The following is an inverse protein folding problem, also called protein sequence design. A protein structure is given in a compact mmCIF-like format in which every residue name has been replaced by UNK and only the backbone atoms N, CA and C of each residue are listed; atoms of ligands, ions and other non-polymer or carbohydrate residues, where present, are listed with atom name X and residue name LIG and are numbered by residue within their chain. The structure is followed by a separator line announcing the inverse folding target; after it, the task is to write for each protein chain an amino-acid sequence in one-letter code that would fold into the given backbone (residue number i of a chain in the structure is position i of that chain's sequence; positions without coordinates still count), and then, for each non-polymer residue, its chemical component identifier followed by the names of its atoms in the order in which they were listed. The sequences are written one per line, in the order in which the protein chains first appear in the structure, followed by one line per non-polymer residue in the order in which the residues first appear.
data_IF_129463050307
#
_entry.id   IF_129463050307
#
_cell.length_a   1.000
_cell.length_b   1.000
_cell.length_c   1.000
_cell.angle_alpha   90.00
_cell.angle_beta   90.00
_cell.angle_gamma   90.00
#
_symmetry.space_group_name_H-M   'P 1'
#
loop_
_entity.id
_entity.type
_entity.pdbx_description
1 polymer ?
#
# COMPACT_ATOMS: atom_id res chain seq x y z
N UNK A 1 8.68 27.19 25.99
CA UNK A 1 8.80 25.87 25.77
C UNK A 1 7.39 25.20 25.80
N UNK A 2 7.60 24.93 24.88
CA UNK A 2 5.77 23.66 24.40
C UNK A 2 6.67 22.60 24.01
N UNK A 3 5.85 21.79 25.09
CA UNK A 3 5.91 20.28 25.24
C UNK A 3 5.98 19.57 23.55
N UNK A 4 6.22 19.34 23.00
CA UNK A 4 6.00 18.22 21.54
C UNK A 4 5.67 17.19 22.19
N UNK A 5 4.18 17.20 22.44
CA UNK A 5 3.51 16.01 22.15
C UNK A 5 3.79 14.65 21.26
N UNK A 6 4.47 13.63 21.53
CA UNK A 6 4.01 12.72 20.15
C UNK A 6 3.08 12.40 19.43
N UNK A 7 3.20 13.19 18.46
CA UNK A 7 1.92 12.83 17.21
C UNK A 7 2.20 11.51 17.20
N UNK A 8 1.05 10.43 17.35
CA UNK A 8 1.13 9.27 16.93
C UNK A 8 0.59 9.40 15.48
N UNK A 9 0.48 9.01 14.37
CA UNK A 9 -0.52 8.90 13.47
C UNK A 9 -0.99 7.29 13.31
N UNK A 10 -1.93 7.34 13.09
CA UNK A 10 -2.72 5.89 12.73
C UNK A 10 -2.96 5.99 11.35
N UNK A 11 -2.81 4.74 10.46
CA UNK A 11 -3.22 4.60 9.29
C UNK A 11 -3.93 3.16 9.32
N UNK A 12 -5.02 3.53 8.37
CA UNK A 12 -5.87 2.48 8.29
C UNK A 12 -5.46 1.33 7.25
N UNK A 13 -5.19 0.14 7.56
CA UNK A 13 -5.08 -0.52 6.35
C UNK A 13 -5.94 -1.86 6.02
N UNK A 14 -5.62 -2.17 4.23
CA UNK A 14 -6.54 -2.85 3.65
C UNK A 14 -5.80 -3.88 2.99
N UNK A 15 -5.76 -4.89 3.56
CA UNK A 15 -5.07 -6.43 2.74
C UNK A 15 -6.25 -6.91 1.42
N UNK A 16 -5.46 -6.57 -0.01
CA UNK A 16 -6.73 -7.23 -0.58
C UNK A 16 -6.42 -8.48 -1.68
N UNK A 17 -7.22 -9.15 -1.49
CA UNK A 17 -7.38 -10.76 -2.31
C UNK A 17 -8.24 -10.38 -3.38
N UNK A 18 -8.24 -10.80 -4.87
CA UNK A 18 -9.00 -10.92 -6.17
C UNK A 18 -9.96 -10.00 -5.62
N UNK A 19 -9.62 -8.90 -5.68
CA UNK A 19 -9.98 -7.17 -5.72
C UNK A 19 -10.88 -7.07 -4.89
N UNK A 20 -10.68 -7.30 -3.71
CA UNK A 20 -11.78 -7.36 -2.14
C UNK A 20 -10.82 -7.13 -0.94
N UNK A 21 -11.43 -6.33 0.02
CA UNK A 21 -10.68 -5.95 1.18
C UNK A 21 -10.92 -7.38 2.02
N UNK A 22 -10.03 -8.10 2.67
CA UNK A 22 -9.71 -8.81 3.28
C UNK A 22 -8.91 -9.28 4.47
N UNK A 23 -8.85 -9.62 5.61
CA UNK A 23 -8.52 -10.21 6.58
C UNK A 23 -7.76 -11.62 6.56
N UNK A 24 -6.33 -11.75 6.84
CA UNK A 24 -5.77 -13.13 6.82
C UNK A 24 -6.11 -12.98 8.19
N UNK A 25 -5.99 -14.57 8.81
CA UNK A 25 -5.45 -14.86 10.66
C UNK A 25 -3.86 -15.27 10.47
N UNK A 26 -3.37 -14.13 11.27
CA UNK A 26 -1.64 -14.68 10.93
C UNK A 26 -1.19 -14.65 9.95
N UNK A 27 -1.63 -13.79 9.21
CA UNK A 27 -1.21 -14.20 7.25
C UNK A 27 -1.28 -15.07 6.44
N UNK A 28 -2.24 -16.29 7.33
CA UNK A 28 -2.71 -17.30 6.74
C UNK A 28 -3.67 -17.19 5.50
N UNK A 29 -3.42 -17.84 4.42
CA UNK A 29 -4.06 -17.50 2.94
C UNK A 29 -4.94 -18.52 2.69
N UNK A 30 -4.91 -19.65 3.84
CA UNK A 30 -5.92 -20.66 4.25
C UNK A 30 -7.17 -20.03 4.96
N UNK A 31 -6.80 -19.40 5.62
CA UNK A 31 -7.66 -18.32 6.74
C UNK A 31 -8.39 -16.84 6.52
N UNK A 32 -9.03 -16.83 4.95
CA UNK A 32 -9.51 -15.94 5.01
C UNK A 32 -10.46 -15.43 5.33
N UNK A 33 -10.66 -13.84 6.06
CA UNK A 33 -11.71 -13.51 6.07
C UNK A 33 -12.63 -12.44 5.18
N UNK A 34 -13.24 -12.62 4.32
CA UNK A 34 -14.03 -11.25 3.20
C UNK A 34 -14.25 -10.10 4.26
N UNK A 35 -14.09 -8.87 3.65
CA UNK A 35 -15.12 -7.69 4.75
C UNK A 35 -15.88 -6.95 3.58
N UNK A 36 -15.39 -6.92 2.42
CA UNK A 36 -16.22 -6.01 1.46
C UNK A 36 -15.31 -6.40 -0.03
N UNK A 37 -16.45 -6.31 -0.90
CA UNK A 37 -15.89 -6.50 -2.21
C UNK A 37 -15.41 -5.52 -3.26
N UNK A 38 -15.87 -4.14 -2.55
CA UNK A 38 -15.38 -2.96 -2.84
C UNK A 38 -14.31 -2.12 -1.92
N UNK A 39 -13.51 -2.32 -2.40
CA UNK A 39 -11.96 -1.48 -1.70
C UNK A 39 -12.43 0.07 -2.33
N UNK A 40 -12.71 0.88 -2.72
CA UNK A 40 -13.08 2.56 -3.08
C UNK A 40 -13.63 2.61 -1.43
N UNK A 41 -14.95 1.62 -1.33
CA UNK A 41 -16.04 2.48 -0.55
C UNK A 41 -15.27 1.93 1.05
N UNK A 42 -14.80 1.54 1.15
CA UNK A 42 -14.12 1.21 2.22
C UNK A 42 -13.16 2.32 2.43
N UNK A 43 -11.87 2.60 1.41
CA UNK A 43 -11.35 4.22 1.38
C UNK A 43 -12.09 5.14 1.57
N UNK A 44 -13.17 5.15 1.34
CA UNK A 44 -14.13 6.14 1.41
C UNK A 44 -14.65 6.41 2.87
N UNK A 45 -14.67 5.24 3.42
CA UNK A 45 -15.24 5.25 4.60
C UNK A 45 -14.06 6.24 5.86
N UNK A 46 -12.54 5.57 5.39
CA UNK A 46 -11.36 5.87 5.73
C UNK A 46 -11.37 7.78 5.68
N UNK A 47 -11.75 7.91 4.64
CA UNK A 47 -11.65 9.29 4.42
C UNK A 47 -12.55 10.58 5.35
N UNK A 48 -13.58 10.04 5.38
CA UNK A 48 -14.87 10.12 5.73
C UNK A 48 -14.54 10.18 7.55
N UNK A 49 -13.77 9.16 8.07
CA UNK A 49 -13.49 9.16 9.42
C UNK A 49 -12.54 10.06 9.37
N UNK A 50 -11.87 11.12 8.84
CA UNK A 50 -11.06 11.95 9.25
C UNK A 50 -9.49 11.64 8.40
N UNK A 51 -9.12 10.50 8.06
CA UNK A 51 -7.83 9.87 7.64
C UNK A 51 -7.03 10.49 6.77
N UNK A 52 -5.99 10.82 7.03
CA UNK A 52 -5.21 11.31 5.71
C UNK A 52 -4.10 10.72 4.73
N UNK A 53 -3.99 9.33 5.48
CA UNK A 53 -2.96 8.17 4.75
C UNK A 53 -3.83 6.84 4.65
N UNK A 54 -3.51 6.06 4.01
CA UNK A 54 -4.57 4.64 3.66
C UNK A 54 -3.11 3.13 3.49
N UNK A 55 -2.97 2.48 4.14
CA UNK A 55 -2.39 1.66 3.28
C UNK A 55 -2.59 0.43 3.16
N UNK A 56 -2.25 0.27 1.79
CA UNK A 56 -2.88 -0.90 0.77
C UNK A 56 -1.78 -1.95 0.64
N UNK A 57 -2.07 -3.30 0.92
CA UNK A 57 -1.48 -4.55 0.62
C UNK A 57 -2.07 -5.20 -0.33
N UNK A 58 -1.52 -5.45 -1.75
CA UNK A 58 -1.71 -6.38 -2.48
C UNK A 58 -1.26 -7.84 -2.20
N UNK A 59 -1.94 -8.82 -1.78
CA UNK A 59 -1.59 -10.11 -1.27
C UNK A 59 -1.71 -11.05 -2.17
N UNK A 60 -2.06 -10.72 -3.48
CA UNK A 60 -2.06 -11.21 -4.08
C UNK A 60 -0.97 -11.46 -5.17
N UNK A 61 -0.16 -9.58 -5.10
CA UNK A 61 0.97 -9.46 -5.73
C UNK A 61 1.96 -9.95 -5.15
N UNK A 62 1.99 -9.90 -3.53
CA UNK A 62 2.70 -10.42 -2.62
C UNK A 62 3.00 -11.66 -3.35
N UNK A 63 1.95 -12.63 -3.17
CA UNK A 63 2.28 -14.91 -3.74
C UNK A 63 2.89 -14.51 -4.61
N UNK A 64 2.85 -13.77 -5.73
CA UNK A 64 2.88 -13.63 -7.41
C UNK A 64 4.11 -13.18 -7.80
N UNK A 65 4.85 -12.76 -7.09
CA UNK A 65 5.98 -11.28 -7.12
C UNK A 65 5.61 -10.22 -8.25
N UNK A 66 4.62 -9.79 -8.41
CA UNK A 66 4.05 -8.92 -9.05
C UNK A 66 2.83 -8.49 -8.58
N UNK A 67 2.81 -6.94 -8.46
CA UNK A 67 1.20 -6.50 -8.60
C UNK A 67 -0.25 -6.69 -9.51
N UNK A 68 -0.79 -7.29 -8.47
CA UNK A 68 -1.95 -7.71 -9.42
C UNK A 68 -3.24 -7.01 -9.10
N UNK A 69 -3.55 -5.98 -8.46
CA UNK A 69 -4.76 -5.15 -7.87
C UNK A 69 -4.16 -3.65 -8.12
N UNK A 70 -3.24 -3.21 -9.16
CA UNK A 70 -2.87 -1.66 -9.52
C UNK A 70 -4.17 -0.95 -10.03
N UNK A 71 -4.88 -1.34 -10.14
CA UNK A 71 -6.25 -0.98 -10.74
C UNK A 71 -6.90 -0.17 -9.29
N UNK A 72 -7.01 -0.80 -8.11
CA UNK A 72 -8.03 -0.29 -6.94
C UNK A 72 -6.99 0.76 -6.60
N UNK A 73 -5.26 1.14 -6.56
CA UNK A 73 -4.82 2.01 -5.99
C UNK A 73 -5.15 3.41 -7.00
N UNK A 74 -5.31 2.96 -8.30
CA UNK A 74 -5.70 4.16 -9.35
C UNK A 74 -7.27 4.50 -8.50
N UNK A 75 -8.38 3.66 -8.81
CA UNK A 75 -9.65 3.96 -8.51
C UNK A 75 -9.62 5.02 -6.89
N UNK A 76 -8.58 4.72 -5.75
CA UNK A 76 -9.00 5.29 -4.56
C UNK A 76 -8.03 6.41 -5.00
N UNK A 77 -6.66 6.86 -5.35
CA UNK A 77 -6.32 8.13 -5.62
C UNK A 77 -7.27 8.84 -6.71
N UNK A 78 -7.51 8.79 -7.59
CA UNK A 78 -8.77 9.76 -8.20
C UNK A 78 -9.97 9.90 -7.73
N UNK A 79 -10.70 9.11 -6.16
CA UNK A 79 -12.23 9.36 -5.86
C UNK A 79 -11.73 9.60 -4.60
N UNK A 80 -10.66 9.65 -3.42
CA UNK A 80 -10.02 10.39 -2.62
C UNK A 80 -8.78 10.93 -2.33
N UNK A 81 -9.01 11.75 -1.08
CA UNK A 81 -7.54 12.61 -0.96
C UNK A 81 -6.62 11.70 -0.11
N UNK A 82 -6.98 10.58 0.29
CA UNK A 82 -5.80 10.00 1.12
C UNK A 82 -4.76 9.47 0.58
N UNK A 83 -3.58 10.21 0.93
CA UNK A 83 -2.11 9.48 0.84
C UNK A 83 -1.91 8.15 0.94
N UNK A 84 -1.56 7.40 -0.69
CA UNK A 84 -1.61 5.83 -0.48
C UNK A 84 -0.09 5.65 -0.17
N UNK A 85 -0.07 4.65 1.15
CA UNK A 85 1.07 3.48 0.63
C UNK A 85 0.39 2.28 -0.30
N UNK A 86 1.37 1.47 -0.78
CA UNK A 86 1.53 0.12 -1.58
C UNK A 86 2.39 -0.45 -1.27
N UNK A 87 1.82 -1.69 -1.09
CA UNK A 87 2.61 -2.72 -0.79
C UNK A 87 2.20 -4.23 -1.48
N UNK A 88 3.04 -5.12 -1.87
CA UNK A 88 2.60 -5.78 -2.38
C UNK A 88 3.27 -6.43 -4.22
N UNK A 89 4.22 -7.51 -4.13
CA UNK A 89 4.57 -8.12 -5.29
C UNK A 89 5.67 -6.72 -6.07
N UNK A 90 5.92 -5.35 -5.69
CA UNK A 90 7.08 -4.87 -5.74
C UNK A 90 8.21 -5.42 -5.50
N UNK A 91 9.21 -5.78 -7.02
CA UNK A 91 10.37 -6.48 -7.35
C UNK A 91 11.46 -6.02 -7.79
N UNK A 92 10.85 -4.96 -8.54
CA UNK A 92 11.61 -4.17 -9.95
C UNK A 92 11.48 -2.55 -9.87
N UNK A 93 12.79 -1.75 -10.58
CA UNK A 93 11.99 -0.56 -10.86
C UNK A 93 10.72 -0.14 -11.43
N UNK A 94 10.42 -1.48 -12.44
CA UNK A 94 9.51 -1.09 -13.24
C UNK A 94 8.19 -1.33 -12.23
N UNK A 95 7.84 -2.27 -11.83
CA UNK A 95 7.02 -2.57 -11.13
C UNK A 95 6.71 -1.31 -10.15
N UNK A 96 7.58 -1.17 -9.19
CA UNK A 96 7.80 0.41 -8.84
C UNK A 96 7.51 1.36 -9.17
N UNK A 97 7.40 1.46 -10.28
CA UNK A 97 7.20 3.05 -11.44
C UNK A 97 5.68 2.44 -11.77
N UNK A 98 5.25 1.50 -11.69
CA UNK A 98 3.65 1.19 -12.07
C UNK A 98 2.89 1.35 -11.17
N UNK A 99 3.16 1.44 -9.75
CA UNK A 99 2.51 1.68 -8.33
C UNK A 99 2.62 3.31 -8.48
N UNK A 100 3.62 3.85 -8.80
CA UNK A 100 3.23 5.72 -8.66
C UNK A 100 2.52 5.86 -9.58
N UNK A 101 2.65 5.48 -10.75
CA UNK A 101 1.60 5.84 -12.53
C UNK A 101 -0.04 5.64 -12.05
N UNK A 102 -0.11 4.50 -10.68
CA UNK A 102 -1.29 4.19 -10.48
C UNK A 102 -2.01 4.87 -9.21
N UNK A 103 -0.91 5.97 -8.93
CA UNK A 103 -1.27 6.97 -7.64
C UNK A 103 -0.76 6.58 -6.62
N UNK A 104 0.13 5.73 -6.51
CA UNK A 104 0.43 5.49 -5.01
C UNK A 104 1.27 6.35 -4.36
N UNK A 105 1.41 7.23 -3.62
CA UNK A 105 2.69 8.49 -3.23
C UNK A 105 3.58 7.36 -2.65
N UNK A 106 3.29 6.40 -1.97
CA UNK A 106 4.78 5.63 -1.41
C UNK A 106 4.55 4.05 -1.86
N UNK A 107 5.76 3.45 -1.80
CA UNK A 107 5.86 2.08 -2.00
C UNK A 107 6.70 0.91 -0.73
N UNK A 108 5.72 -0.10 -0.68
CA UNK A 108 6.46 -0.84 0.46
C UNK A 108 7.81 -1.94 0.02
N UNK A 109 8.92 -2.03 0.20
CA UNK A 109 9.64 -2.83 -0.14
C UNK A 109 10.55 -3.33 1.32
N UNK A 110 10.09 -5.03 1.15
CA UNK A 110 9.80 -5.87 2.28
C UNK A 110 11.19 -6.97 2.04
N UNK A 111 10.62 -7.54 0.93
CA UNK A 111 11.85 -8.64 0.48
C UNK A 111 12.57 -8.22 -0.39
N UNK A 112 12.70 -7.75 -1.41
CA UNK A 112 13.33 -6.78 -2.31
C UNK A 112 14.56 -6.19 -1.12
N UNK A 113 14.22 -5.21 -0.24
CA UNK A 113 15.03 -4.69 0.69
C UNK A 113 16.20 -5.62 0.94
N UNK A 114 16.07 -6.36 1.39
CA UNK A 114 16.94 -7.76 1.69
C UNK A 114 17.83 -8.35 0.80
N UNK A 115 16.81 -8.49 -0.71
CA UNK A 115 17.72 -9.30 -1.48
C UNK A 115 18.33 -8.28 -2.53
N UNK A 116 17.86 -7.68 -2.93
CA UNK A 116 18.72 -6.56 -3.98
C UNK A 116 18.00 -5.07 -3.70
N UNK A 117 19.03 -4.66 -2.44
CA UNK A 117 19.44 -3.30 -2.06
C UNK A 117 19.56 -2.32 -2.64
N UNK A 118 20.60 -2.80 -3.81
CA UNK A 118 21.05 -1.87 -5.00
C UNK A 118 19.44 -1.29 -5.72
N UNK A 119 18.38 -1.85 -5.58
CA UNK A 119 17.09 -1.37 -6.43
C UNK A 119 16.12 -0.56 -5.41
N UNK A 120 16.49 -0.89 -3.87
CA UNK A 120 15.83 0.50 -2.92
C UNK A 120 16.72 1.52 -2.99
N UNK A 121 18.43 1.53 -3.39
CA UNK A 121 19.35 2.84 -3.44
C UNK A 121 18.72 3.43 -5.00
N UNK A 122 18.40 2.93 -5.80
CA UNK A 122 17.74 3.22 -7.08
C UNK A 122 16.58 4.24 -7.06
N UNK A 123 15.34 3.66 -5.98
CA UNK A 123 14.31 3.91 -6.01
C UNK A 123 14.71 5.11 -5.42
N UNK A 124 14.95 5.02 -4.01
CA UNK A 124 15.50 6.25 -3.34
C UNK A 124 16.02 7.86 -4.21
N UNK A 125 16.94 7.13 -5.20
CA UNK A 125 17.50 8.34 -5.86
C UNK A 125 16.48 8.97 -7.20
N UNK A 126 15.73 7.79 -7.06
CA UNK A 126 14.64 8.63 -8.59
C UNK A 126 13.14 9.25 -7.60
N UNK A 127 12.93 8.49 -6.50
CA UNK A 127 11.40 8.93 -6.18
C UNK A 127 11.59 9.46 -5.15
N UNK A 128 12.92 10.12 -4.07
CA UNK A 128 13.28 10.53 -2.90
C UNK A 128 12.87 9.45 -1.79
N UNK A 129 13.88 9.52 -0.78
CA UNK A 129 13.40 8.66 0.57
C UNK A 129 12.04 8.67 1.21
N UNK A 130 11.23 9.84 1.28
CA UNK A 130 9.51 10.40 1.88
C UNK A 130 8.63 8.86 1.10
N UNK A 131 9.15 8.73 0.02
CA UNK A 131 8.52 7.59 -0.86
C UNK A 131 8.45 6.32 -0.81
N UNK A 132 9.46 6.09 -0.19
CA UNK A 132 10.22 4.80 0.04
C UNK A 132 9.73 4.07 1.85
N UNK A 133 9.15 3.19 1.83
CA UNK A 133 9.14 2.37 3.15
C UNK A 133 9.76 0.74 3.42
#
# INVERSE_FOLDING_TARGET
MVEMKNIYKVIPAMDIIDGGCVRLTMGDYGMVKKYSSNPLDVAKDFENAGFKKIHIVDLDGAKSNAPRNLQIVKDVSQNTRLEIQFGGGIKSLESAGSAFEYGADSIILGSVAVKQPEIVARLIELYGKESII
#
